data_IF_995990781998
#
_entry.id   IF_995990781998
#
_cell.length_a   1.000
_cell.length_b   1.000
_cell.length_c   1.000
_cell.angle_alpha   90.00
_cell.angle_beta   90.00
_cell.angle_gamma   90.00
#
_symmetry.space_group_name_H-M   'P 1'
#
loop_
_entity.id
_entity.type
_entity.pdbx_description
1 polymer ?
#
# COMPACT_ATOMS: atom_id res chain seq x y z
N UNK A 1 0.44 -30.12 -20.85
CA UNK A 1 -0.34 -29.08 -20.89
C UNK A 1 0.50 -28.16 -19.67
N UNK A 2 1.55 -26.99 -20.02
CA UNK A 2 1.67 -25.54 -19.47
C UNK A 2 1.06 -25.11 -19.15
N UNK A 3 0.96 -24.60 -18.09
CA UNK A 3 -0.38 -23.63 -17.29
C UNK A 3 0.27 -22.50 -18.25
N UNK A 4 -0.79 -21.51 -18.65
CA UNK A 4 -0.13 -20.07 -18.86
C UNK A 4 0.39 -19.62 -17.76
N UNK A 5 1.30 -18.70 -17.59
CA UNK A 5 1.17 -17.72 -16.26
C UNK A 5 0.10 -16.82 -16.11
N UNK A 6 -0.43 -17.20 -15.02
CA UNK A 6 -1.48 -15.74 -14.42
C UNK A 6 -0.80 -14.52 -14.04
N UNK A 7 -0.77 -13.81 -15.03
CA UNK A 7 -0.83 -12.18 -14.84
C UNK A 7 -1.54 -11.98 -14.30
N UNK A 8 -1.26 -11.91 -12.54
CA UNK A 8 -2.00 -10.75 -12.27
C UNK A 8 -1.54 -9.56 -12.28
N UNK A 9 -2.57 -8.27 -12.71
CA UNK A 9 -2.49 -7.31 -13.20
C UNK A 9 -2.70 -6.64 -11.32
N UNK A 10 -1.25 -5.80 -11.13
CA UNK A 10 -1.49 -5.40 -10.09
C UNK A 10 -2.69 -4.47 -9.57
N UNK A 11 -3.20 -4.49 -8.14
CA UNK A 11 -4.64 -3.77 -8.24
C UNK A 11 -3.93 -2.15 -7.92
N UNK A 12 -3.77 -1.19 -8.82
CA UNK A 12 -3.23 -0.23 -8.06
C UNK A 12 -4.46 0.69 -7.22
N UNK A 13 -5.39 0.28 -6.73
CA UNK A 13 -6.21 1.06 -5.34
C UNK A 13 -7.17 0.01 -4.40
N UNK A 14 -6.56 -0.11 -3.47
CA UNK A 14 -7.66 -1.00 -2.48
C UNK A 14 -8.81 -0.54 -2.09
N UNK A 15 -9.88 -1.31 -2.08
CA UNK A 15 -11.34 -0.83 -1.63
C UNK A 15 -11.00 -1.13 0.05
N UNK A 16 -12.08 0.32 0.25
CA UNK A 16 -11.87 0.61 1.44
C UNK A 16 -13.57 0.07 2.26
N UNK A 17 -14.18 0.03 2.95
CA UNK A 17 -15.53 0.37 3.15
C UNK A 17 -15.70 0.55 4.57
N UNK A 18 -16.40 1.70 4.55
CA UNK A 18 -16.46 2.25 6.27
C UNK A 18 -17.97 3.32 6.60
N UNK A 19 -18.48 3.05 7.93
CA UNK A 19 -19.43 3.40 8.24
C UNK A 19 -19.61 4.85 8.51
N UNK A 20 -20.60 5.91 7.95
CA UNK A 20 -20.66 7.28 8.43
C UNK A 20 -22.06 7.49 8.57
N UNK A 21 -22.09 8.65 9.87
CA UNK A 21 -23.40 9.36 10.03
C UNK A 21 -24.36 9.70 9.26
N UNK A 22 -25.84 9.50 9.41
CA UNK A 22 -26.53 10.09 8.42
C UNK A 22 -26.41 11.51 7.74
N UNK A 23 -26.04 12.47 9.60
CA UNK A 23 -25.29 14.02 8.54
C UNK A 23 -24.19 14.02 7.78
N UNK A 24 -23.05 13.77 8.30
CA UNK A 24 -22.06 13.40 7.10
C UNK A 24 -22.71 12.98 5.91
N UNK A 25 -23.34 12.43 6.01
CA UNK A 25 -23.46 11.45 4.42
C UNK A 25 -24.25 12.32 3.65
N UNK A 26 -25.45 13.03 4.46
CA UNK A 26 -26.32 13.61 3.55
C UNK A 26 -25.19 15.26 3.18
N UNK A 27 -24.41 15.65 3.90
CA UNK A 27 -23.52 16.90 3.61
C UNK A 27 -23.01 16.43 2.35
N UNK A 28 -22.42 15.39 2.19
CA UNK A 28 -21.75 14.62 0.91
C UNK A 28 -22.49 14.45 -0.30
N UNK A 29 -23.77 14.04 -0.18
CA UNK A 29 -24.50 13.95 -1.22
C UNK A 29 -24.88 15.15 -1.89
N UNK A 30 -25.23 16.41 -0.88
CA UNK A 30 -25.60 17.78 -1.18
C UNK A 30 -24.32 18.17 -2.24
N UNK A 31 -23.20 17.91 -1.45
CA UNK A 31 -22.10 18.33 -2.54
C UNK A 31 -21.52 17.98 -3.87
N UNK A 32 -22.17 16.66 -3.60
CA UNK A 32 -22.46 15.47 -5.24
C UNK A 32 -23.29 16.24 -5.57
N UNK A 33 -24.64 16.57 -5.19
CA UNK A 33 -26.00 17.64 -6.49
C UNK A 33 -25.38 18.51 -6.98
N UNK A 34 -25.13 19.53 -5.54
CA UNK A 34 -24.30 20.83 -6.20
C UNK A 34 -23.06 20.79 -7.22
N UNK A 35 -22.88 19.68 -7.58
CA UNK A 35 -21.55 19.41 -8.45
C UNK A 35 -20.20 20.39 -7.91
N UNK A 36 -20.35 20.17 -6.70
CA UNK A 36 -18.67 20.87 -6.12
C UNK A 36 -18.07 19.28 -6.44
N UNK A 37 -18.36 18.10 -6.21
CA UNK A 37 -17.50 16.48 -6.38
C UNK A 37 -18.12 15.82 -7.72
N UNK A 38 -17.33 14.99 -8.30
CA UNK A 38 -18.27 14.42 -9.61
C UNK A 38 -18.68 13.56 -8.87
N UNK A 39 -18.47 12.52 -8.10
CA UNK A 39 -19.27 11.27 -7.20
C UNK A 39 -18.65 11.23 -5.65
N UNK A 40 -19.52 10.43 -5.08
CA UNK A 40 -18.92 10.22 -3.86
C UNK A 40 -17.55 9.60 -3.24
N UNK A 41 -17.07 9.16 -4.13
CA UNK A 41 -15.61 8.44 -4.12
C UNK A 41 -14.99 9.84 -4.49
N UNK A 42 -14.91 10.71 -5.17
CA UNK A 42 -14.33 11.39 -5.52
C UNK A 42 -14.17 12.62 -4.37
N UNK A 43 -15.43 13.11 -3.78
CA UNK A 43 -15.27 13.65 -2.20
C UNK A 43 -14.39 12.56 -1.30
N UNK A 44 -14.37 11.53 -0.87
CA UNK A 44 -13.73 10.99 -0.13
C UNK A 44 -12.28 10.64 -0.02
N UNK A 45 -11.99 10.75 -1.91
CA UNK A 45 -10.46 10.30 -1.89
C UNK A 45 -9.65 12.00 -2.20
N UNK A 46 -10.36 13.04 -2.10
CA UNK A 46 -9.92 14.54 -2.09
C UNK A 46 -10.11 14.54 -0.70
N UNK A 47 -11.25 14.30 0.46
CA UNK A 47 -11.00 14.66 1.80
C UNK A 47 -9.47 13.79 2.29
N UNK A 48 -9.65 12.64 2.27
CA UNK A 48 -8.16 11.82 2.42
C UNK A 48 -6.97 12.54 2.40
N UNK A 49 -6.77 12.96 0.48
CA UNK A 49 -5.81 13.70 0.58
C UNK A 49 -5.08 14.53 1.29
N UNK A 50 -6.17 15.56 1.64
CA UNK A 50 -6.31 17.01 2.19
C UNK A 50 -6.03 17.06 3.40
N UNK A 51 -6.19 15.77 4.48
CA UNK A 51 -6.00 14.98 5.64
C UNK A 51 -5.03 14.81 5.44
N UNK A 52 -4.15 14.06 4.75
CA UNK A 52 -2.89 13.42 4.84
C UNK A 52 -1.79 14.28 4.48
N UNK A 53 -1.97 15.25 3.03
CA UNK A 53 -1.19 16.43 3.28
C UNK A 53 -1.27 17.70 4.46
N UNK A 54 -2.14 17.37 5.15
CA UNK A 54 -2.09 18.35 6.37
C UNK A 54 -1.30 17.50 7.44
N UNK A 55 -1.00 16.21 7.55
CA UNK A 55 0.15 15.90 8.32
C UNK A 55 1.35 15.35 7.98
N UNK A 56 1.38 15.42 7.06
CA UNK A 56 2.51 15.09 6.20
C UNK A 56 3.94 14.72 7.38
N UNK A 57 3.88 15.70 7.67
CA UNK A 57 5.90 16.21 8.24
C UNK A 57 5.36 15.40 9.68
N UNK A 58 3.86 15.12 10.21
CA UNK A 58 4.04 13.89 11.65
C UNK A 58 4.34 12.75 10.87
N UNK A 59 3.92 12.21 9.61
CA UNK A 59 3.59 11.24 8.83
C UNK A 59 4.96 10.73 8.30
N UNK A 60 6.14 11.97 7.75
CA UNK A 60 7.46 12.02 8.00
C UNK A 60 8.33 11.30 8.96
N UNK A 61 8.20 12.26 10.11
CA UNK A 61 8.81 11.65 11.06
C UNK A 61 8.58 10.52 11.99
N UNK A 62 7.21 10.41 11.84
CA UNK A 62 6.46 8.90 12.37
C UNK A 62 7.47 7.79 11.53
N UNK A 63 7.25 7.56 10.40
CA UNK A 63 8.07 6.75 8.97
C UNK A 63 9.94 6.94 9.45
N UNK A 64 10.13 7.94 9.69
CA UNK A 64 11.54 8.20 9.75
C UNK A 64 12.54 7.25 11.11
N UNK A 65 11.37 7.76 12.26
CA UNK A 65 11.57 7.05 13.66
C UNK A 65 11.24 5.49 13.37
N UNK A 66 10.71 5.34 13.10
CA UNK A 66 9.89 3.74 13.18
C UNK A 66 10.33 2.85 11.96
N UNK A 67 11.60 3.83 10.77
CA UNK A 67 11.93 2.70 9.82
C UNK A 67 11.11 2.66 8.96
N UNK A 68 9.67 2.68 8.92
CA UNK A 68 8.52 2.25 7.32
C UNK A 68 9.22 2.56 6.61
N UNK A 69 9.26 1.57 5.41
CA UNK A 69 8.87 2.08 3.93
C UNK A 69 7.40 2.42 3.55
N UNK A 70 6.97 3.59 2.76
CA UNK A 70 5.36 4.00 3.13
C UNK A 70 5.49 3.81 1.50
N UNK A 71 4.25 3.33 0.95
CA UNK A 71 3.57 2.86 -0.30
C UNK A 71 3.52 1.68 -0.53
N UNK A 72 4.00 1.15 -1.86
CA UNK A 72 4.15 -0.12 -2.82
C UNK A 72 5.40 -0.44 -2.50
N UNK A 73 5.99 -1.74 -2.08
CA UNK A 73 7.33 -1.98 -2.33
C UNK A 73 7.55 -3.32 -3.17
N UNK A 74 7.83 -3.49 -3.94
CA UNK A 74 8.12 -4.57 -4.93
C UNK A 74 9.77 -5.50 -4.37
N UNK A 75 9.58 -6.68 -4.29
CA UNK A 75 10.72 -7.48 -4.27
C UNK A 75 11.03 -8.76 -5.04
N UNK A 76 11.95 -8.58 -5.83
CA UNK A 76 12.27 -9.28 -7.10
C UNK A 76 12.68 -10.65 -6.85
N UNK A 77 12.60 -11.24 -6.85
CA UNK A 77 14.29 -12.52 -7.16
C UNK A 77 15.56 -12.16 -7.48
N UNK A 78 15.75 -10.77 -7.94
CA UNK A 78 16.85 -10.15 -7.83
C UNK A 78 17.49 -9.76 -6.80
N UNK A 79 16.79 -9.22 -6.26
CA UNK A 79 16.98 -8.13 -5.24
C UNK A 79 17.06 -9.44 -3.82
N UNK A 80 16.46 -10.56 -3.40
CA UNK A 80 16.78 -11.76 -2.80
C UNK A 80 18.57 -12.31 -2.79
N UNK A 81 18.32 -12.57 -3.97
CA UNK A 81 19.88 -13.16 -4.42
C UNK A 81 20.88 -12.43 -4.42
N UNK A 82 20.56 -10.93 -4.28
CA UNK A 82 21.37 -9.89 -4.05
C UNK A 82 21.84 -9.96 -2.48
N UNK A 83 21.00 -9.75 -1.84
CA UNK A 83 20.48 -9.71 -0.28
C UNK A 83 21.44 -10.93 0.24
N UNK A 84 21.38 -12.44 -0.41
CA UNK A 84 21.64 -13.54 0.04
C UNK A 84 23.45 -13.41 -0.24
N UNK A 85 23.68 -12.91 -1.44
CA UNK A 85 25.17 -12.72 -1.59
C UNK A 85 25.66 -12.18 -0.69
N UNK A 86 24.91 -11.00 -0.11
CA UNK A 86 25.70 -9.92 0.87
C UNK A 86 25.46 -10.94 2.22
N UNK A 87 24.85 -12.00 2.61
CA UNK A 87 25.07 -12.24 3.67
C UNK A 87 24.14 -11.11 4.50
N UNK A 88 23.12 -10.70 3.79
CA UNK A 88 22.30 -9.42 4.29
C UNK A 88 20.76 -10.27 4.54
N UNK A 89 19.62 -9.99 5.92
CA UNK A 89 18.59 -10.25 5.75
C UNK A 89 17.79 -9.39 6.25
N UNK A 90 16.68 -9.32 4.97
CA UNK A 90 15.68 -8.13 4.65
C UNK A 90 14.92 -7.86 6.21
N UNK A 91 14.44 -6.77 6.67
CA UNK A 91 13.22 -6.59 7.51
C UNK A 91 12.48 -5.62 7.18
N UNK A 92 11.24 -6.29 6.79
CA UNK A 92 10.20 -5.86 5.74
C UNK A 92 9.09 -5.30 6.62
N UNK A 93 9.70 -3.78 6.64
CA UNK A 93 8.16 -2.86 7.60
C UNK A 93 7.61 -2.11 6.25
N UNK A 94 6.75 -2.08 6.02
CA UNK A 94 5.70 -1.40 4.77
C UNK A 94 4.74 -0.91 5.20
N UNK A 95 4.13 0.04 5.21
CA UNK A 95 2.95 0.97 5.52
C UNK A 95 2.31 1.33 4.32
N UNK A 96 1.72 0.51 3.65
CA UNK A 96 0.35 -0.10 2.20
C UNK A 96 1.07 -1.35 1.55
N UNK A 97 2.07 -1.87 0.73
CA UNK A 97 1.26 -3.16 0.09
C UNK A 97 3.16 -3.21 -0.21
N UNK A 98 3.40 -4.57 0.45
CA UNK A 98 4.54 -5.48 0.15
C UNK A 98 3.83 -6.45 -0.68
N UNK A 99 4.89 -6.38 -2.42
CA UNK A 99 4.79 -7.52 -3.69
C UNK A 99 5.99 -8.45 -3.23
N UNK A 100 5.80 -9.44 -3.02
CA UNK A 100 7.22 -9.84 -3.52
C UNK A 100 6.85 -11.03 -4.97
N UNK A 101 7.72 -11.08 -5.86
CA UNK A 101 7.40 -11.80 -7.14
C UNK A 101 7.41 -13.00 -7.08
N UNK A 102 6.14 -13.64 -8.13
CA UNK A 102 6.00 -15.01 -8.14
C UNK A 102 7.05 -15.83 -8.36
N UNK A 103 8.09 -15.77 -8.65
CA UNK A 103 8.91 -16.45 -9.28
C UNK A 103 10.03 -16.61 -8.08
N UNK A 104 9.85 -15.94 -6.40
CA UNK A 104 10.30 -16.51 -5.58
C UNK A 104 10.12 -17.37 -5.15
N UNK A 105 11.31 -18.23 -5.20
CA UNK A 105 11.52 -19.48 -4.18
C UNK A 105 10.73 -19.54 -2.70
N UNK A 106 10.22 -20.25 -2.23
CA UNK A 106 9.73 -19.98 -0.58
C UNK A 106 11.42 -20.03 0.17
N UNK A 107 12.22 -21.04 -0.16
CA UNK A 107 13.71 -21.29 0.51
C UNK A 107 14.48 -20.05 0.40
N UNK A 108 14.44 -19.29 -0.90
CA UNK A 108 14.92 -18.00 -1.21
C UNK A 108 14.55 -16.96 -0.33
N UNK A 109 13.40 -16.81 -0.11
CA UNK A 109 12.12 -15.94 0.42
C UNK A 109 12.83 -15.61 2.55
N UNK A 110 12.77 -17.57 2.53
CA UNK A 110 13.15 -18.02 4.16
C UNK A 110 14.56 -17.59 4.30
N UNK A 111 15.22 -17.84 3.46
CA UNK A 111 16.73 -17.60 3.67
C UNK A 111 17.30 -16.10 3.97
N UNK A 112 16.37 -14.97 3.46
CA UNK A 112 16.72 -13.32 3.31
C UNK A 112 15.84 -12.61 3.72
N UNK A 113 14.83 -13.34 4.42
CA UNK A 113 13.90 -12.11 4.87
C UNK A 113 13.38 -12.51 6.43
N UNK A 114 14.05 -12.09 7.35
CA UNK A 114 13.98 -12.22 8.71
C UNK A 114 12.34 -11.91 9.40
N UNK A 115 12.03 -10.70 8.80
CA UNK A 115 10.33 -10.46 9.51
C UNK A 115 9.58 -9.49 8.22
N UNK A 116 8.44 -9.55 8.37
CA UNK A 116 7.78 -9.38 7.72
C UNK A 116 6.78 -8.04 8.46
N UNK A 117 6.51 -6.99 8.49
CA UNK A 117 5.20 -6.18 8.75
C UNK A 117 4.70 -5.45 7.83
N UNK A 118 3.58 -5.33 7.50
CA UNK A 118 2.19 -4.56 6.68
C UNK A 118 1.36 -3.92 7.44
#
# INVERSE_FOLDING_TARGET
MNPLPIRVKPVESEKITVNLGHVDLGQIDLLVDERFYSNRTDFIRTAIRNQLERHNDAVKRAVEVRRLELGLRHYRRADLEAARAAGQTLHIQVLGLAVIDPDVSPDLARETISSIRV
#
